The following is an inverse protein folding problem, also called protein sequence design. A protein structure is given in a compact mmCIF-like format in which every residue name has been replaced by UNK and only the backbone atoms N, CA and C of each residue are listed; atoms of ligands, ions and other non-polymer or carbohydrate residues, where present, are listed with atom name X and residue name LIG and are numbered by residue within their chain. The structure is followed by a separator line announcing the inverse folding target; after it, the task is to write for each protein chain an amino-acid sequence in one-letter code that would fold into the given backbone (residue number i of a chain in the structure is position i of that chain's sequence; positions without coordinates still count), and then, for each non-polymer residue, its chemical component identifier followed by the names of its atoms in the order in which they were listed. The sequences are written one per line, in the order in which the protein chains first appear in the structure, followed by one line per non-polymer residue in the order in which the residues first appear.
data_IF_824788632517
#
_entry.id   IF_824788632517
#
_cell.length_a   1.000
_cell.length_b   1.000
_cell.length_c   1.000
_cell.angle_alpha   90.00
_cell.angle_beta   90.00
_cell.angle_gamma   90.00
#
_symmetry.space_group_name_H-M   'P 1'
#
loop_
_entity.id
_entity.type
_entity.pdbx_description
1 polymer ?
#
# COMPACT_ATOMS: atom_id res chain seq x y z
N UNK A 1 12.47 -9.72 11.57
CA UNK A 1 11.70 -9.51 12.37
C UNK A 1 10.36 -9.81 12.30
N UNK A 2 9.66 -10.33 12.72
CA UNK A 2 8.04 -10.63 12.67
C UNK A 2 7.40 -9.39 12.70
N UNK A 3 6.23 -9.20 11.75
CA UNK A 3 5.51 -8.36 11.57
C UNK A 3 4.38 -8.57 12.98
N UNK A 4 3.88 -7.47 13.64
CA UNK A 4 2.47 -7.63 13.99
C UNK A 4 1.54 -8.62 13.51
N UNK A 5 0.79 -9.84 14.36
CA UNK A 5 0.22 -10.80 13.68
C UNK A 5 -1.66 -9.20 14.51
N UNK A 6 -2.41 -9.52 13.24
CA UNK A 6 -3.62 -8.22 13.07
C UNK A 6 -4.61 -9.00 13.69
N UNK A 7 -4.59 -10.53 13.05
CA UNK A 7 -5.35 -11.70 13.79
C UNK A 7 -7.12 -11.21 13.37
N UNK A 8 -7.36 -10.57 12.04
CA UNK A 8 -8.99 -9.97 11.73
C UNK A 8 -9.30 -11.55 10.81
N UNK A 9 -10.05 -10.83 10.62
CA UNK A 9 -11.12 -11.50 9.91
C UNK A 9 -11.13 -11.77 8.36
N UNK A 10 -11.61 -12.25 7.49
CA UNK A 10 -11.46 -11.87 5.83
C UNK A 10 -12.59 -10.76 5.59
N UNK A 11 -14.16 -11.20 6.24
CA UNK A 11 -14.57 -9.56 6.52
C UNK A 11 -14.44 -8.93 6.95
N UNK A 12 -13.59 -8.72 8.01
CA UNK A 12 -13.34 -7.49 8.57
C UNK A 12 -12.13 -6.11 8.24
N UNK A 13 -11.26 -7.03 7.54
CA UNK A 13 -10.17 -6.80 6.69
C UNK A 13 -10.12 -6.18 5.40
N UNK A 14 -11.66 -6.75 4.36
CA UNK A 14 -12.33 -6.25 3.50
C UNK A 14 -12.74 -5.07 4.10
N UNK A 15 -13.56 -5.28 4.75
CA UNK A 15 -14.45 -4.27 5.40
C UNK A 15 -13.39 -2.41 5.61
N UNK A 16 -12.40 -3.01 6.44
CA UNK A 16 -10.98 -1.82 6.44
C UNK A 16 -10.92 -0.95 4.44
N UNK A 17 -11.07 -2.16 3.68
CA UNK A 17 -9.87 -2.01 2.82
C UNK A 17 -11.35 -1.19 2.25
N UNK A 18 -12.14 -1.37 2.27
CA UNK A 18 -13.54 -0.04 1.60
C UNK A 18 -13.34 1.11 2.27
N UNK A 19 -13.45 1.44 3.44
CA UNK A 19 -13.19 2.48 4.15
C UNK A 19 -11.92 3.21 3.91
N UNK A 20 -10.73 2.52 3.51
CA UNK A 20 -9.79 3.53 3.68
C UNK A 20 -10.13 3.91 1.84
N UNK A 21 -10.40 3.09 1.40
CA UNK A 21 -10.58 3.49 -0.17
C UNK A 21 -11.85 4.73 -0.23
N UNK A 22 -12.34 5.18 0.68
CA UNK A 22 -13.68 6.15 0.52
C UNK A 22 -13.03 6.92 0.73
N UNK A 23 -12.15 6.90 2.01
CA UNK A 23 -10.91 8.38 2.04
C UNK A 23 -10.50 8.68 0.89
N UNK A 24 -9.84 7.92 0.13
CA UNK A 24 -8.99 8.82 -0.62
C UNK A 24 -9.77 9.15 -1.50
N UNK A 25 -11.14 9.26 -2.08
CA UNK A 25 -12.42 9.93 -2.76
C UNK A 25 -12.13 11.24 -1.63
N UNK A 26 -12.35 11.29 -0.72
CA UNK A 26 -12.27 12.74 0.31
C UNK A 26 -11.36 13.75 0.16
N UNK A 27 -10.05 12.69 0.19
CA UNK A 27 -8.79 13.24 0.17
C UNK A 27 -8.31 14.19 -1.38
N UNK A 28 -9.34 13.70 -2.69
CA UNK A 28 -9.17 14.05 -3.55
C UNK A 28 -10.15 15.24 -3.54
N UNK A 29 -10.93 16.07 -3.00
CA UNK A 29 -11.78 17.10 -2.58
C UNK A 29 -11.73 17.65 -1.80
N UNK A 30 -10.83 17.29 -0.66
CA UNK A 30 -10.08 18.67 -0.24
C UNK A 30 -8.92 19.73 -1.03
N UNK A 31 -9.90 20.81 -0.93
CA UNK A 31 -8.71 22.13 -1.44
C UNK A 31 -7.82 22.83 -0.63
N UNK A 32 -7.61 22.43 0.51
CA UNK A 32 -6.82 23.12 1.47
C UNK A 32 -5.42 22.37 1.57
N UNK A 33 -4.51 22.74 0.82
CA UNK A 33 -2.97 21.54 0.77
C UNK A 33 -2.57 21.68 2.02
N UNK A 34 -2.69 22.24 3.23
CA UNK A 34 -1.81 21.82 4.58
C UNK A 34 -2.91 20.77 5.43
N UNK A 35 -4.31 20.64 5.33
CA UNK A 35 -4.84 19.64 5.14
C UNK A 35 -5.21 18.64 4.46
N UNK A 36 -4.92 18.56 3.21
CA UNK A 36 -5.03 17.25 2.11
C UNK A 36 -3.83 16.51 2.66
N UNK A 37 -2.84 17.36 2.73
CA UNK A 37 -1.31 16.35 3.38
C UNK A 37 -1.38 15.61 4.68
N UNK A 38 -2.38 16.59 5.59
CA UNK A 38 -2.19 15.55 6.85
C UNK A 38 -3.06 14.36 6.39
N UNK A 39 -4.40 14.50 6.00
CA UNK A 39 -5.28 13.55 5.60
C UNK A 39 -4.38 12.38 4.90
N UNK A 40 -3.78 12.69 3.45
CA UNK A 40 -2.85 12.20 2.76
C UNK A 40 -1.94 11.18 3.86
N UNK A 41 -1.03 11.64 4.78
CA UNK A 41 -0.12 11.20 5.68
C UNK A 41 -1.14 10.09 6.60
N UNK A 42 -2.29 10.06 6.70
CA UNK A 42 -2.97 9.32 7.68
C UNK A 42 -3.29 8.01 7.22
N UNK A 43 -4.32 8.59 6.07
CA UNK A 43 -4.27 7.23 5.22
C UNK A 43 -3.57 6.36 4.61
N UNK A 44 -2.57 6.74 3.85
CA UNK A 44 -1.18 6.35 3.83
C UNK A 44 -1.00 5.10 5.23
N UNK A 45 -1.10 5.74 6.59
CA UNK A 45 -0.47 5.35 7.47
C UNK A 45 -1.58 3.89 7.51
N UNK A 46 -2.43 4.39 7.61
CA UNK A 46 -3.62 3.64 8.01
C UNK A 46 -3.72 2.10 6.83
N UNK A 47 -3.64 2.20 5.26
CA UNK A 47 -3.59 1.49 3.98
C UNK A 47 -2.20 0.81 4.63
N UNK A 48 -0.78 1.29 4.98
CA UNK A 48 0.48 0.30 5.34
C UNK A 48 -0.08 -0.93 6.34
N UNK A 49 -0.61 -0.82 7.20
CA UNK A 49 -1.59 -1.46 8.53
C UNK A 49 -2.63 -2.43 7.48
N UNK A 50 -3.26 -1.98 6.94
CA UNK A 50 -4.51 -2.87 6.49
C UNK A 50 -3.43 -3.94 4.98
N UNK A 51 -2.44 -3.10 4.56
CA UNK A 51 -1.51 -3.95 3.31
C UNK A 51 -1.18 -5.20 4.71
N UNK A 52 -0.33 -4.69 5.79
CA UNK A 52 -0.11 -6.17 6.37
C UNK A 52 -1.06 -7.31 6.86
N UNK A 53 -2.34 -6.35 7.12
CA UNK A 53 -3.21 -7.65 7.88
C UNK A 53 -3.81 -8.24 6.66
N UNK A 54 -3.53 -7.93 5.62
CA UNK A 54 -3.92 -8.77 4.28
C UNK A 54 -3.17 -9.62 3.83
N UNK A 55 -1.76 -9.12 4.05
CA UNK A 55 -0.61 -10.29 3.61
C UNK A 55 -0.98 -11.48 4.80
N UNK A 56 -1.20 -11.07 5.96
CA UNK A 56 -1.04 -11.90 6.97
C UNK A 56 -2.13 -13.20 6.74
N UNK A 57 -3.67 -12.79 5.82
CA UNK A 57 -4.78 -13.45 5.47
C UNK A 57 -4.44 -14.48 4.66
N UNK A 58 -3.92 -13.81 3.24
CA UNK A 58 -3.10 -14.05 2.46
C UNK A 58 -2.15 -15.57 2.60
N UNK A 59 -1.42 -15.91 3.75
CA UNK A 59 -0.61 -16.51 3.87
C UNK A 59 -0.82 -17.82 4.82
N UNK A 60 -2.29 -17.24 5.48
CA UNK A 60 -3.19 -18.18 6.17
C UNK A 60 -3.69 -19.20 5.50
N UNK A 61 -3.41 -20.83 6.12
CA UNK A 61 -3.75 -21.93 5.12
C UNK A 61 -5.71 -21.99 5.55
N UNK A 62 -6.13 -20.95 6.59
CA UNK A 62 -7.32 -21.38 6.64
C UNK A 62 -8.15 -20.48 5.47
N UNK A 63 -7.96 -19.46 5.17
CA UNK A 63 -8.52 -18.77 4.12
C UNK A 63 -8.06 -18.65 2.51
N UNK A 64 -7.97 -20.10 2.06
CA UNK A 64 -7.47 -20.12 0.91
C UNK A 64 -8.76 -19.68 -0.52
N UNK A 65 -9.92 -19.81 -0.16
CA UNK A 65 -10.72 -19.71 -0.83
C UNK A 65 -10.95 -18.51 -1.08
N UNK A 66 -10.50 -17.61 -0.07
CA UNK A 66 -10.63 -16.36 -0.58
C UNK A 66 -9.32 -15.69 -0.88
N UNK A 67 -8.13 -16.56 -0.94
CA UNK A 67 -6.51 -16.28 -1.15
C UNK A 67 -6.47 -15.38 -2.79
N UNK A 68 -7.01 -15.91 -3.15
CA UNK A 68 -7.19 -14.62 -4.44
C UNK A 68 -7.48 -13.13 -4.69
N UNK A 69 -8.47 -13.22 -3.81
CA UNK A 69 -9.63 -11.78 -3.67
C UNK A 69 -8.91 -11.13 -2.49
N UNK A 70 -8.07 -11.47 -1.27
CA UNK A 70 -6.78 -11.24 -0.25
C UNK A 70 -6.08 -10.40 -1.11
N UNK A 71 -5.60 -10.90 -2.07
CA UNK A 71 -4.28 -11.07 -3.12
C UNK A 71 -4.93 -10.05 -4.07
N UNK A 72 -5.83 -10.07 -4.30
CA UNK A 72 -6.03 -8.41 -5.42
C UNK A 72 -6.25 -7.51 -4.71
N UNK A 73 -6.88 -7.36 -3.42
CA UNK A 73 -7.12 -6.08 -2.95
C UNK A 73 -5.38 -6.09 -2.51
N UNK A 74 -5.09 -6.16 -1.82
CA UNK A 74 -3.78 -6.47 -1.28
C UNK A 74 -3.01 -5.63 -2.29
N UNK A 75 -3.05 -5.80 -3.60
CA UNK A 75 -2.26 -5.51 -4.46
C UNK A 75 -2.79 -4.22 -4.83
N UNK A 76 -4.05 -3.70 -4.91
CA UNK A 76 -5.03 -2.91 -5.01
C UNK A 76 -4.23 -1.34 -3.82
N UNK A 77 -4.58 -1.95 -2.64
CA UNK A 77 -3.81 -1.11 -1.64
C UNK A 77 -2.05 -0.51 -1.85
N UNK A 78 -1.27 -1.51 -1.84
CA UNK A 78 -0.36 -1.04 -2.31
C UNK A 78 0.02 0.16 -3.70
N UNK A 79 -1.07 -0.52 -4.74
CA UNK A 79 -1.09 1.06 -5.72
C UNK A 79 -1.44 2.14 -5.48
N UNK A 80 -2.88 2.09 -4.64
CA UNK A 80 -3.19 3.33 -3.91
C UNK A 80 -1.93 4.04 -3.08
N UNK A 81 -1.43 3.47 -2.30
CA UNK A 81 -0.23 3.76 -1.38
C UNK A 81 0.68 4.97 -2.11
N UNK A 82 1.47 3.93 -3.14
CA UNK A 82 2.42 4.31 -4.17
C UNK A 82 1.68 5.67 -4.62
N UNK A 83 0.40 5.76 -5.13
CA UNK A 83 0.20 6.85 -5.41
C UNK A 83 -0.48 8.13 -4.77
N UNK A 84 -0.63 7.76 -3.72
CA UNK A 84 -0.80 8.85 -2.29
C UNK A 84 0.39 9.97 -2.07
N UNK A 85 1.72 8.90 -2.22
CA UNK A 85 2.50 8.97 -1.76
C UNK A 85 3.46 10.28 -2.66
N UNK A 86 3.23 9.79 -3.94
CA UNK A 86 3.80 10.34 -5.39
C UNK A 86 2.72 11.84 -5.41
N UNK A 87 1.25 11.66 -5.20
CA UNK A 87 0.58 12.97 -5.51
C UNK A 87 0.39 13.69 -4.71
N UNK A 88 1.13 13.74 -2.84
CA UNK A 88 0.61 14.60 -2.08
C UNK A 88 1.94 14.58 -1.43
N UNK A 89 3.19 13.88 -1.58
CA UNK A 89 4.46 14.22 -0.98
C UNK A 89 4.55 13.64 0.24
N UNK A 90 3.33 12.48 0.39
CA UNK A 90 3.56 12.05 1.52
C UNK A 90 5.09 11.31 1.97
N UNK A 91 5.44 12.11 3.41
CA UNK A 91 7.15 11.56 4.26
C UNK A 91 6.77 10.51 4.56
N UNK A 92 7.48 9.13 3.93
CA UNK A 92 7.73 7.72 4.87
C UNK A 92 8.71 7.89 5.60
N UNK A 93 9.42 9.20 5.59
CA UNK A 93 10.20 8.82 6.98
C UNK A 93 9.63 9.08 7.88
N UNK A 94 8.61 9.92 8.21
CA UNK A 94 7.70 10.63 9.41
C UNK A 94 7.21 9.27 9.66
N UNK A 95 6.35 8.46 9.22
CA UNK A 95 5.72 7.39 9.05
C UNK A 95 6.45 6.48 9.61
N UNK A 96 7.57 6.18 9.17
CA UNK A 96 8.77 4.99 10.37
C UNK A 96 9.09 5.87 11.42
N UNK A 97 9.26 6.68 11.60
CA UNK A 97 9.51 7.51 13.28
C UNK A 97 8.59 7.21 14.02
N UNK A 98 6.99 7.56 13.42
CA UNK A 98 5.83 7.11 14.10
C UNK A 98 5.91 5.66 14.46
N UNK A 99 6.32 5.06 14.04
CA UNK A 99 6.14 3.66 13.67
C UNK A 99 7.29 2.83 14.70
N UNK A 100 7.01 3.89 16.26
CA UNK A 100 8.19 3.71 17.16
C UNK A 100 7.96 2.28 18.04
N UNK A 101 6.48 1.61 17.98
CA UNK A 101 6.19 0.23 18.01
C UNK A 101 6.55 -1.05 17.18
N UNK A 102 7.26 -0.49 15.83
CA UNK A 102 7.57 -1.64 15.00
C UNK A 102 6.45 -2.28 14.22
N UNK A 103 5.04 -1.87 14.39
CA UNK A 103 3.95 -2.37 14.15
C UNK A 103 3.87 -3.00 12.72
N UNK A 104 4.41 -1.60 11.58
CA UNK A 104 4.72 -1.93 10.57
C UNK A 104 5.44 -2.81 9.97
N UNK A 105 5.02 -3.76 8.98
CA UNK A 105 6.10 -4.74 8.09
C UNK A 105 7.02 -3.47 7.45
N UNK A 106 7.77 -4.58 6.40
CA UNK A 106 9.08 -3.83 5.45
C UNK A 106 8.22 -3.15 4.52
N UNK A 107 8.48 -2.17 4.47
CA UNK A 107 8.28 -0.69 3.45
C UNK A 107 9.27 -0.56 2.09
N UNK A 108 10.02 -1.94 2.14
CA UNK A 108 10.85 -1.69 1.13
C UNK A 108 10.55 -1.68 -0.25
N UNK A 109 9.07 -2.18 -0.36
CA UNK A 109 8.51 -2.29 -1.83
C UNK A 109 8.50 -0.66 -2.12
N UNK A 110 8.20 0.45 -1.60
CA UNK A 110 7.70 1.70 -1.40
C UNK A 110 9.29 2.54 -2.24
N UNK A 111 9.76 1.74 -1.98
CA UNK A 111 11.22 2.45 -2.31
C UNK A 111 12.10 2.64 -3.63
N UNK A 112 10.78 2.42 -4.41
CA UNK A 112 10.66 2.19 -6.39
C UNK A 112 11.26 3.45 -6.49
N UNK A 113 12.46 4.12 -5.99
CA UNK A 113 12.98 5.47 -7.03
C UNK A 113 14.09 5.28 -7.74
N UNK A 114 14.26 3.12 -8.02
CA UNK A 114 15.44 3.19 -8.86
C UNK A 114 14.47 3.48 -10.12
N UNK A 115 15.42 4.48 -11.01
CA UNK A 115 15.41 4.46 -11.97
C UNK A 115 14.64 3.14 -13.41
N UNK A 116 13.58 2.75 -13.53
CA UNK A 116 13.73 2.05 -14.81
C UNK A 116 14.92 2.02 -15.34
N UNK A 117 15.71 1.40 -15.47
CA UNK A 117 16.99 1.36 -16.44
C UNK A 117 16.53 0.57 -17.89
N UNK A 118 15.92 1.56 -18.78
CA UNK A 118 15.39 0.95 -19.87
C UNK A 118 16.51 -0.27 -20.59
N UNK A 119 15.93 -1.24 -20.16
CA UNK A 119 16.25 -2.36 -20.87
C UNK A 119 15.99 -2.31 -21.85
N UNK A 120 17.16 -1.93 -23.23
CA UNK A 120 16.71 -1.40 -24.00
C UNK A 120 17.50 -2.58 -24.78
N UNK A 121 16.95 -3.68 -25.23
CA UNK A 121 16.96 -5.05 -25.95
C UNK A 121 16.21 -5.07 -27.48
N UNK A 122 16.39 -3.80 -28.15
CA UNK A 122 16.05 -4.43 -29.44
C UNK A 122 17.41 -4.57 -30.00
N UNK A 123 17.08 -6.44 -29.67
CA UNK A 123 18.02 -6.89 -31.03
C UNK A 123 17.04 -7.73 -31.84
N UNK A 124 17.56 -7.88 -33.24
CA UNK A 124 16.91 -8.25 -34.51
C UNK A 124 15.98 -7.83 -35.14
N UNK A 125 16.06 -7.44 -36.07
CA UNK A 125 15.57 -7.44 -37.46
C UNK A 125 16.21 -7.15 -38.49
N UNK A 126 16.76 -8.26 -39.37
CA UNK A 126 17.64 -8.51 -40.58
C UNK A 126 16.67 -8.34 -41.08
N UNK A 127 15.92 -7.41 -42.52
CA UNK A 127 15.60 -7.72 -43.55
C UNK A 127 15.49 -6.16 -44.52
N UNK A 128 16.09 -6.45 -45.49
CA UNK A 128 16.32 -7.11 -47.02
C UNK A 128 17.99 -6.48 -47.17
#
# INVERSE_FOLDING_TARGET
MSAKEYKMTVKGVMNWAQNELEHVGYLVGVRDPDIQYAYAQSVVNGMLHLRDALLELVNDPNYVTHKEELQRTHDKVIRVVKHLIKDFNVNLEDIKTFNTRHVLGNLSYLNENKPKTNGGTRKNRRRY
#
